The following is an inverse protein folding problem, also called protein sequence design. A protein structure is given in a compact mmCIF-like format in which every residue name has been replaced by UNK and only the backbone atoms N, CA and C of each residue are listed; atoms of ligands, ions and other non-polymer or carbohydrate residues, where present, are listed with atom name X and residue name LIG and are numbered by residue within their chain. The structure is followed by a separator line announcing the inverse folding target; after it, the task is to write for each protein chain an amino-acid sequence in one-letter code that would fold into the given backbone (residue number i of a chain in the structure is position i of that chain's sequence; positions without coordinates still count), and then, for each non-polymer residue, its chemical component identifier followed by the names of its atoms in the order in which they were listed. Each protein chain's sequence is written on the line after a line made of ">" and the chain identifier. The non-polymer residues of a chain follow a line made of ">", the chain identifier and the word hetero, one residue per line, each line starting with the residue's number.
data_IF_631384854949
#
_entry.id   IF_631384854949
#
_cell.length_a   1.000
_cell.length_b   1.000
_cell.length_c   1.000
_cell.angle_alpha   90.00
_cell.angle_beta   90.00
_cell.angle_gamma   90.00
#
_symmetry.space_group_name_H-M   'P 1'
#
loop_
_entity.id
_entity.type
_entity.pdbx_description
1 polymer ?
#
# COMPACT_ATOMS: atom_id res chain seq x y z
N UNK A 1 -2.08 49.48 19.54
CA UNK A 1 -1.85 48.75 18.63
C UNK A 1 -1.54 47.44 19.15
N UNK A 2 -2.58 46.71 19.22
CA UNK A 2 -3.01 45.45 19.83
C UNK A 2 -1.76 44.19 19.12
N UNK A 3 -1.33 43.75 19.70
CA UNK A 3 -0.69 42.04 18.99
C UNK A 3 -1.53 41.21 18.80
N UNK A 4 -1.67 40.77 17.20
CA UNK A 4 -2.32 39.31 16.87
C UNK A 4 -2.14 37.99 17.84
N UNK A 5 -3.24 37.79 18.57
CA UNK A 5 -3.13 36.56 19.07
C UNK A 5 -2.85 35.43 18.12
N UNK A 6 -2.08 34.40 18.47
CA UNK A 6 -1.90 33.34 17.84
C UNK A 6 -3.14 32.81 18.40
N UNK A 7 -3.98 32.22 17.13
CA UNK A 7 -5.08 31.12 17.17
C UNK A 7 -4.40 29.96 17.45
N UNK A 8 -4.92 29.44 18.67
CA UNK A 8 -4.43 28.13 19.10
C UNK A 8 -5.02 27.32 17.93
N UNK A 9 -4.46 26.04 17.89
CA UNK A 9 -5.05 25.41 16.50
C UNK A 9 -5.59 24.40 17.67
N UNK A 10 -7.22 23.94 16.65
CA UNK A 10 -8.27 23.08 17.68
C UNK A 10 -7.58 21.78 17.30
N UNK A 11 -7.68 20.62 18.34
CA UNK A 11 -7.44 19.74 18.22
C UNK A 11 -7.49 19.10 16.80
N UNK A 12 -6.87 18.46 15.92
CA UNK A 12 -7.59 18.04 15.22
C UNK A 12 -8.74 16.86 15.50
N UNK A 13 -9.65 17.02 14.66
CA UNK A 13 -11.34 16.65 14.87
C UNK A 13 -10.75 15.06 14.31
N UNK A 14 -11.19 14.09 15.37
CA UNK A 14 -10.97 12.97 14.24
C UNK A 14 -12.28 12.86 13.07
N UNK A 15 -11.30 12.39 12.43
CA UNK A 15 -11.93 11.78 10.85
C UNK A 15 -13.49 11.09 11.01
N UNK A 16 -13.94 11.36 10.62
CA UNK A 16 -15.58 10.79 10.65
C UNK A 16 -16.35 10.81 9.61
N UNK A 17 -17.19 9.76 9.55
CA UNK A 17 -18.29 9.83 8.18
C UNK A 17 -19.53 9.56 9.09
N UNK A 18 -20.41 10.35 8.75
CA UNK A 18 -21.80 10.33 8.87
C UNK A 18 -22.16 10.27 10.80
N UNK A 19 -21.14 10.71 11.45
CA UNK A 19 -20.80 10.70 12.95
C UNK A 19 -20.51 9.92 13.94
N UNK A 20 -19.67 8.67 12.54
CA UNK A 20 -18.76 7.72 13.06
C UNK A 20 -17.60 7.96 12.57
N UNK A 21 -16.49 7.74 13.82
CA UNK A 21 -15.26 7.71 13.29
C UNK A 21 -14.47 6.67 12.88
N UNK A 22 -14.15 7.02 11.45
CA UNK A 22 -13.77 6.06 10.48
C UNK A 22 -12.00 5.22 11.21
N UNK A 23 -11.81 5.72 12.24
CA UNK A 23 -10.80 4.80 13.17
C UNK A 23 -11.49 3.44 13.18
N UNK A 24 -12.20 3.63 13.58
CA UNK A 24 -13.06 2.53 14.61
C UNK A 24 -13.69 1.24 13.99
N UNK A 25 -14.00 1.56 12.46
CA UNK A 25 -14.18 0.68 11.48
C UNK A 25 -13.32 -0.52 11.01
N UNK A 26 -13.95 -1.94 10.94
CA UNK A 26 -12.53 -2.61 10.49
C UNK A 26 -12.56 -2.68 9.20
N UNK A 27 -11.02 -2.71 8.65
CA UNK A 27 -10.18 -2.23 7.77
C UNK A 27 -9.39 -2.84 7.40
N UNK A 28 -8.81 -3.24 6.13
CA UNK A 28 -8.35 -4.27 5.83
C UNK A 28 -6.99 -3.39 4.35
N UNK A 29 -5.92 -3.79 4.71
CA UNK A 29 -4.93 -3.12 4.29
C UNK A 29 -4.08 -3.87 3.39
N UNK A 30 -3.93 -4.09 1.97
CA UNK A 30 -3.85 -4.75 1.06
C UNK A 30 -2.15 -4.16 0.65
N UNK A 31 -1.64 -3.19 0.80
CA UNK A 31 -0.94 -2.57 -0.46
C UNK A 31 0.12 -1.18 0.77
N UNK A 32 1.37 -1.68 1.62
CA UNK A 32 1.78 -1.09 2.72
C UNK A 32 2.83 -1.58 2.51
N UNK A 33 3.78 -0.92 2.62
CA UNK A 33 5.27 -1.05 2.23
C UNK A 33 5.46 -1.17 3.97
N UNK A 34 6.50 -1.69 4.20
CA UNK A 34 7.36 -2.47 5.29
C UNK A 34 8.49 -1.48 5.86
N UNK A 35 9.39 -1.07 4.76
CA UNK A 35 10.23 0.18 4.54
C UNK A 35 10.30 1.60 3.97
N UNK A 36 8.99 1.35 3.71
CA UNK A 36 7.79 2.52 3.60
C UNK A 36 7.18 3.26 4.67
N UNK A 37 7.13 2.42 5.40
CA UNK A 37 6.00 2.21 6.77
C UNK A 37 6.13 2.67 8.10
N UNK A 38 7.80 2.33 8.46
CA UNK A 38 8.21 2.98 9.57
C UNK A 38 7.86 3.92 10.45
N UNK A 39 7.53 4.49 11.51
CA UNK A 39 8.13 5.46 12.15
C UNK A 39 8.79 6.09 12.57
N UNK A 40 8.69 7.69 12.24
CA UNK A 40 10.26 8.86 12.07
C UNK A 40 10.69 8.59 13.26
N UNK A 41 10.25 8.30 13.96
CA UNK A 41 10.81 8.15 15.68
C UNK A 41 12.14 7.11 15.09
N UNK A 42 11.93 5.77 15.25
CA UNK A 42 12.34 4.87 15.11
C UNK A 42 13.27 5.25 14.09
N UNK A 43 13.18 5.61 12.83
CA UNK A 43 14.42 5.60 11.96
C UNK A 43 15.71 6.96 12.61
N UNK A 44 14.97 7.62 13.45
CA UNK A 44 15.45 8.91 14.12
C UNK A 44 16.70 8.12 15.22
N UNK A 45 15.86 7.48 15.79
CA UNK A 45 16.68 6.81 16.64
C UNK A 45 17.92 5.46 16.43
N UNK A 46 17.32 4.72 15.38
CA UNK A 46 18.30 3.44 14.79
C UNK A 46 19.59 4.06 14.43
N UNK A 47 19.01 5.24 13.07
CA UNK A 47 20.51 5.88 13.01
C UNK A 47 20.97 6.96 13.41
N UNK A 48 20.37 7.64 14.51
CA UNK A 48 21.61 8.44 15.73
C UNK A 48 22.67 7.40 16.34
N UNK A 49 21.72 5.82 16.78
CA UNK A 49 22.20 4.80 17.18
C UNK A 49 23.35 4.37 16.23
N UNK A 50 23.56 4.68 15.40
CA UNK A 50 24.33 3.77 14.11
C UNK A 50 25.48 5.10 13.92
N UNK A 51 25.18 6.42 14.70
CA UNK A 51 26.02 7.69 14.55
C UNK A 51 25.66 8.17 12.74
N UNK A 52 24.48 7.27 12.18
CA UNK A 52 24.74 8.28 10.69
C UNK A 52 23.94 10.10 10.78
N UNK A 53 24.50 10.82 9.61
CA UNK A 53 24.28 12.12 9.45
C UNK A 53 22.87 12.00 9.41
N UNK A 54 21.64 12.84 9.73
CA UNK A 54 20.26 12.71 9.65
C UNK A 54 20.35 14.20 9.07
N UNK A 55 18.95 14.54 8.26
CA UNK A 55 18.83 15.61 7.64
C UNK A 55 17.78 16.39 8.46
N UNK A 56 17.54 16.08 9.27
CA UNK A 56 16.80 16.88 10.76
C UNK A 56 17.39 16.82 12.61
N UNK A 57 16.99 17.65 13.07
CA UNK A 57 17.30 17.86 14.23
C UNK A 57 16.59 16.73 15.60
N UNK A 58 15.35 16.54 14.76
CA UNK A 58 14.73 15.28 15.57
C UNK A 58 13.65 14.74 14.85
N UNK A 59 12.81 14.01 15.68
CA UNK A 59 12.34 12.88 14.48
C UNK A 59 10.83 13.55 14.20
N UNK A 60 10.41 14.50 14.88
CA UNK A 60 9.46 15.34 14.11
C UNK A 60 9.56 16.04 13.00
N UNK A 61 10.71 16.80 12.79
CA UNK A 61 11.23 17.83 11.45
C UNK A 61 11.75 16.09 10.44
N UNK A 62 11.88 15.09 11.22
CA UNK A 62 12.40 13.75 10.04
C UNK A 62 11.19 13.13 9.00
N UNK A 63 10.12 13.51 10.23
CA UNK A 63 8.94 12.88 9.19
C UNK A 63 8.86 14.31 8.59
N UNK A 64 8.69 15.02 8.39
CA UNK A 64 8.01 16.56 7.78
C UNK A 64 9.37 16.30 6.96
N UNK A 65 10.49 16.47 6.99
CA UNK A 65 11.16 15.75 5.65
C UNK A 65 11.19 14.72 4.46
N UNK A 66 10.54 13.80 5.33
CA UNK A 66 10.20 12.95 4.48
C UNK A 66 8.64 12.97 3.65
N UNK A 67 8.14 13.60 4.65
CA UNK A 67 6.77 14.30 3.50
C UNK A 67 6.97 15.25 2.32
N UNK A 68 7.72 16.08 2.50
CA UNK A 68 8.45 17.39 1.62
C UNK A 68 9.13 16.40 0.45
N UNK A 69 9.75 15.42 1.08
CA UNK A 69 10.58 14.79 -0.42
C UNK A 69 9.80 13.78 -1.17
N UNK A 70 8.67 13.30 -0.63
CA UNK A 70 8.05 12.39 -1.69
C UNK A 70 7.26 13.30 -2.49
N UNK A 71 6.98 14.42 -1.98
CA UNK A 71 5.68 15.31 -2.77
C UNK A 71 6.39 15.56 -4.04
N UNK A 72 7.40 15.22 -4.41
CA UNK A 72 8.01 15.20 -5.59
C UNK A 72 7.45 15.69 -7.26
N UNK A 73 6.19 14.73 -7.43
CA UNK A 73 5.70 14.48 -8.85
C UNK A 73 6.65 13.56 -9.36
N UNK A 74 7.51 12.78 -8.86
CA UNK A 74 7.97 11.56 -9.64
C UNK A 74 8.86 10.89 -8.67
N UNK A 75 8.42 9.26 -8.93
CA UNK A 75 8.54 8.22 -8.50
C UNK A 75 10.05 8.26 -8.00
N UNK A 76 10.79 8.65 -9.18
CA UNK A 76 12.48 8.29 -8.75
C UNK A 76 13.01 9.21 -7.69
N UNK A 77 12.57 10.29 -7.93
CA UNK A 77 12.53 11.26 -7.01
C UNK A 77 11.84 10.79 -5.11
N UNK A 78 10.87 10.27 -4.95
CA UNK A 78 10.69 9.75 -3.76
C UNK A 78 11.28 8.43 -3.72
N UNK A 79 11.43 7.70 -4.46
CA UNK A 79 12.14 6.10 -3.99
C UNK A 79 13.65 6.41 -3.12
N UNK A 80 14.60 7.87 -3.36
CA UNK A 80 15.30 8.27 -2.95
C UNK A 80 15.45 8.60 -1.58
N UNK A 81 14.33 8.29 -0.47
CA UNK A 81 13.90 8.51 0.27
C UNK A 81 13.96 7.27 1.15
N UNK A 82 13.82 6.49 0.67
CA UNK A 82 14.07 4.87 1.47
C UNK A 82 15.30 4.62 1.48
N UNK A 83 16.75 5.18 0.93
CA UNK A 83 18.14 4.92 1.13
C UNK A 83 18.28 5.20 2.83
N UNK A 84 17.81 6.04 3.24
CA UNK A 84 17.61 6.37 4.88
C UNK A 84 16.91 5.00 5.59
N UNK A 85 15.78 4.96 5.30
CA UNK A 85 14.94 3.91 5.43
C UNK A 85 15.53 2.24 5.85
N UNK A 86 15.80 1.75 4.65
CA UNK A 86 16.93 0.78 4.23
C UNK A 86 17.89 0.84 5.30
N UNK A 87 18.39 2.07 5.39
CA UNK A 87 19.95 1.95 5.83
C UNK A 87 19.74 1.70 7.45
N UNK A 88 18.54 1.66 8.01
CA UNK A 88 17.98 1.49 9.35
C UNK A 88 18.08 0.03 9.73
N UNK A 89 17.40 -1.27 8.95
CA UNK A 89 16.87 -2.24 8.55
C UNK A 89 17.93 -3.26 8.17
N UNK A 90 19.48 -2.82 8.45
CA UNK A 90 20.52 -4.10 8.31
C UNK A 90 20.51 -5.10 9.45
N UNK A 91 19.75 -5.22 10.16
CA UNK A 91 19.67 -6.52 11.14
C UNK A 91 18.38 -7.08 11.52
N UNK A 92 18.63 -8.05 11.78
CA UNK A 92 17.57 -9.10 12.19
C UNK A 92 17.14 -8.35 13.13
N UNK A 93 17.11 -7.47 14.56
CA UNK A 93 16.78 -6.77 15.75
C UNK A 93 15.90 -5.51 15.11
N UNK A 94 16.22 -4.64 13.74
CA UNK A 94 15.98 -3.64 13.52
C UNK A 94 14.45 -4.69 12.67
N UNK A 95 14.71 -5.58 11.92
CA UNK A 95 13.74 -5.81 11.44
C UNK A 95 12.27 -5.88 12.04
N UNK A 96 12.72 -6.84 12.90
CA UNK A 96 11.72 -7.72 13.86
C UNK A 96 11.28 -6.39 14.61
N UNK A 97 11.41 -5.13 14.93
CA UNK A 97 11.43 -3.86 15.51
C UNK A 97 10.53 -3.42 14.79
N UNK A 98 10.99 -2.99 13.70
CA UNK A 98 9.87 -2.47 12.33
C UNK A 98 9.07 -3.48 12.28
N UNK A 99 9.09 -4.37 11.77
CA UNK A 99 7.64 -5.64 11.81
C UNK A 99 6.61 -4.79 12.95
N UNK A 100 6.95 -5.55 14.29
CA UNK A 100 6.11 -5.16 15.18
C UNK A 100 5.44 -4.02 15.50
N UNK A 101 6.41 -2.90 15.05
CA UNK A 101 5.63 -1.45 14.68
C UNK A 101 4.86 -1.46 13.76
N UNK A 102 4.92 -1.63 12.60
CA UNK A 102 4.13 -1.84 11.56
C UNK A 102 2.74 -2.57 12.13
N UNK A 103 2.68 -3.74 12.86
CA UNK A 103 1.35 -4.31 13.11
C UNK A 103 1.05 -3.19 14.08
N UNK A 104 1.47 -3.24 15.41
CA UNK A 104 0.62 -2.45 16.11
C UNK A 104 0.37 -0.91 15.78
N UNK A 105 1.19 -0.02 14.39
CA UNK A 105 0.08 1.09 13.63
C UNK A 105 -1.02 0.59 13.02
N UNK A 106 -1.12 -0.46 12.29
CA UNK A 106 -2.09 -1.23 11.73
C UNK A 106 -3.55 -1.28 12.63
N UNK A 107 -3.02 -1.92 14.14
CA UNK A 107 -4.11 -2.39 14.69
C UNK A 107 -4.58 -1.07 15.31
N UNK A 108 -3.76 -0.18 15.63
CA UNK A 108 -4.53 1.24 15.87
C UNK A 108 -5.20 2.04 15.23
N UNK A 109 -4.87 1.87 13.91
CA UNK A 109 -5.53 2.57 12.84
C UNK A 109 -7.08 1.85 12.90
N UNK A 110 -7.09 0.58 13.32
CA UNK A 110 -8.21 -0.39 12.86
C UNK A 110 -8.35 -1.04 12.39
N UNK A 111 -7.55 -1.70 11.39
CA UNK A 111 -6.99 -2.88 11.04
C UNK A 111 -6.90 -3.69 10.74
N UNK A 112 -7.95 -5.18 10.40
CA UNK A 112 -8.08 -6.56 11.22
C UNK A 112 -7.25 -7.50 10.23
N UNK A 113 -6.75 -7.23 9.33
CA UNK A 113 -6.22 -7.70 7.78
C UNK A 113 -4.89 -6.77 7.38
N UNK A 114 -3.90 -7.25 6.98
CA UNK A 114 -2.56 -6.83 6.81
C UNK A 114 -1.71 -7.70 5.70
N UNK A 115 -1.03 -7.08 4.53
CA UNK A 115 -0.70 -7.38 3.47
C UNK A 115 0.74 -6.61 3.81
N UNK A 116 1.76 -6.57 4.17
CA UNK A 116 2.67 -6.18 4.12
C UNK A 116 3.39 -6.41 3.07
N UNK A 117 4.19 -5.61 2.43
CA UNK A 117 5.00 -5.85 1.14
C UNK A 117 6.36 -5.32 1.30
N UNK A 118 7.43 -5.82 0.65
CA UNK A 118 9.08 -5.12 1.33
C UNK A 118 9.90 -6.18 0.63
N UNK A 119 11.31 -5.83 0.24
CA UNK A 119 12.14 -6.82 -0.38
C UNK A 119 13.46 -6.76 0.60
N UNK A 120 13.11 -8.21 0.73
CA UNK A 120 14.14 -8.60 1.16
C UNK A 120 15.77 -8.44 0.58
N UNK A 121 15.51 -8.38 -0.70
CA UNK A 121 17.28 -8.31 -0.96
C UNK A 121 18.12 -7.00 -0.83
N UNK A 122 17.08 -5.93 -0.43
CA UNK A 122 17.38 -4.89 0.01
C UNK A 122 17.79 -4.54 1.69
N UNK A 123 18.12 -5.78 2.02
CA UNK A 123 18.31 -6.00 3.36
C UNK A 123 19.51 -6.50 3.96
N UNK A 124 20.54 -6.98 3.65
CA UNK A 124 21.41 -7.57 3.16
C UNK A 124 23.34 -7.24 3.50
N UNK A 125 23.20 -5.96 3.62
CA UNK A 125 24.51 -5.05 3.81
C UNK A 125 25.07 -5.53 4.91
N UNK A 126 24.21 -5.45 5.83
CA UNK A 126 24.44 -5.78 7.31
C UNK A 126 24.71 -7.53 7.84
N UNK A 127 25.01 -8.06 6.86
CA UNK A 127 25.17 -9.58 6.63
C UNK A 127 24.32 -10.56 7.01
N UNK A 128 22.61 -10.17 6.59
CA UNK A 128 21.96 -11.23 7.03
C UNK A 128 21.85 -11.64 5.42
N UNK A 129 21.26 -13.65 5.63
CA UNK A 129 20.48 -14.12 4.60
C UNK A 129 19.50 -13.51 3.95
N UNK A 130 18.99 -14.16 2.78
CA UNK A 130 17.47 -13.21 2.54
C UNK A 130 16.79 -14.39 3.98
N UNK A 131 16.82 -15.28 4.59
CA UNK A 131 15.94 -16.27 5.22
C UNK A 131 16.11 -15.68 6.49
N UNK A 132 16.76 -15.44 6.97
CA UNK A 132 17.62 -14.58 8.04
C UNK A 132 16.48 -13.27 7.88
N UNK A 133 16.29 -12.52 6.96
CA UNK A 133 15.69 -11.20 6.86
C UNK A 133 13.93 -11.14 6.76
N UNK A 134 13.66 -12.51 6.08
CA UNK A 134 12.29 -12.98 5.95
C UNK A 134 11.93 -13.31 7.46
N UNK A 135 12.62 -14.27 8.49
CA UNK A 135 11.98 -14.88 9.78
C UNK A 135 12.32 -14.02 10.49
N UNK A 136 12.90 -12.86 10.70
CA UNK A 136 12.90 -11.59 11.78
C UNK A 136 11.97 -10.79 11.11
N UNK A 137 11.49 -10.36 9.79
CA UNK A 137 10.14 -9.99 9.74
C UNK A 137 9.02 -10.65 10.26
N UNK A 138 8.71 -12.04 9.94
CA UNK A 138 7.50 -12.54 10.72
C UNK A 138 7.81 -12.87 12.36
N UNK A 139 9.25 -12.64 12.70
CA UNK A 139 8.98 -12.52 14.46
C UNK A 139 8.21 -11.41 14.92
N UNK A 140 8.84 -10.49 14.22
CA UNK A 140 8.01 -8.89 14.26
C UNK A 140 6.63 -8.98 14.22
N UNK A 141 6.32 -9.31 12.96
CA UNK A 141 4.76 -9.40 12.90
C UNK A 141 4.09 -10.33 14.20
N UNK A 142 4.82 -11.19 14.34
CA UNK A 142 3.94 -12.00 15.51
C UNK A 142 3.82 -11.66 16.62
N UNK A 143 4.91 -10.99 16.90
CA UNK A 143 5.17 -9.96 18.56
C UNK A 143 3.93 -9.06 18.37
N UNK A 144 4.11 -8.11 17.11
CA UNK A 144 2.77 -7.34 16.92
C UNK A 144 1.99 -7.88 17.21
N UNK A 145 1.17 -8.72 16.98
CA UNK A 145 -0.13 -9.29 16.81
C UNK A 145 -0.37 -9.82 17.92
N UNK A 146 0.60 -10.36 18.77
CA UNK A 146 0.30 -10.63 19.97
C UNK A 146 0.68 -9.19 21.31
N UNK A 147 0.78 -8.31 20.26
CA UNK A 147 1.04 -7.17 21.22
C UNK A 147 -0.35 -6.44 21.12
N UNK A 148 -0.94 -6.39 19.88
CA UNK A 148 -2.16 -5.98 19.60
C UNK A 148 -3.23 -7.08 20.51
N UNK A 149 -3.49 -8.40 20.30
CA UNK A 149 -4.16 -8.62 21.19
C UNK A 149 -4.72 -8.41 22.63
N UNK A 150 -3.31 -8.28 23.20
CA UNK A 150 -2.91 -7.95 25.08
C UNK A 150 -3.39 -6.43 24.96
N UNK A 151 -3.78 -5.95 23.70
CA UNK A 151 -4.37 -4.30 24.00
C UNK A 151 -5.66 -4.25 23.46
N UNK A 152 -6.16 -5.32 23.20
CA UNK A 152 -7.75 -5.71 23.10
C UNK A 152 -8.12 -5.29 21.62
N UNK A 153 -6.93 -5.64 20.61
CA UNK A 153 -7.05 -5.79 18.93
C UNK A 153 -6.89 -6.69 18.12
N UNK A 154 -7.43 -7.29 17.19
CA UNK A 154 -7.56 -8.49 16.66
C UNK A 154 -7.00 -8.02 15.38
N UNK A 155 -5.71 -8.46 14.90
CA UNK A 155 -5.06 -8.14 13.94
C UNK A 155 -4.79 -9.51 13.27
N UNK A 156 -4.30 -9.64 11.71
CA UNK A 156 -3.38 -10.51 11.13
C UNK A 156 -2.63 -10.52 10.39
N UNK A 157 -1.48 -10.27 9.99
CA UNK A 157 -0.70 -9.76 8.67
C UNK A 157 -0.11 -10.99 7.83
N UNK A 158 0.05 -10.95 6.85
CA UNK A 158 1.08 -11.72 5.96
C UNK A 158 2.09 -10.93 5.02
N UNK A 159 2.95 -11.51 4.93
CA UNK A 159 3.83 -10.96 4.01
C UNK A 159 3.67 -11.21 2.75
N UNK A 160 4.21 -10.24 1.59
CA UNK A 160 4.42 -10.18 0.40
C UNK A 160 5.50 -10.03 -0.11
N UNK A 161 6.37 -11.14 -0.55
CA UNK A 161 7.91 -10.12 -0.68
C UNK A 161 8.03 -10.00 -2.19
N UNK A 162 8.84 -8.91 -2.15
CA UNK A 162 8.67 -7.82 -3.72
C UNK A 162 9.99 -8.17 -4.05
N UNK A 163 10.28 -8.23 -5.51
CA UNK A 163 11.61 -8.12 -6.19
C UNK A 163 11.19 -7.37 -6.78
N UNK A 164 12.62 -6.38 -7.11
CA UNK A 164 12.88 -5.28 -7.64
C UNK A 164 13.13 -5.23 -9.37
N UNK A 165 12.39 -4.25 -9.90
CA UNK A 165 12.30 -4.58 -11.28
C UNK A 165 13.78 -4.41 -12.12
N UNK A 166 14.66 -3.32 -11.35
CA UNK A 166 15.79 -2.73 -11.82
C UNK A 166 16.83 -4.19 -11.64
N UNK A 167 16.66 -4.91 -10.63
CA UNK A 167 17.24 -6.34 -10.21
C UNK A 167 17.18 -7.36 -11.17
N UNK A 168 17.52 -8.40 -10.97
CA UNK A 168 18.29 -9.73 -11.54
C UNK A 168 17.75 -10.88 -10.94
N UNK A 169 17.31 -10.20 -9.55
CA UNK A 169 17.23 -11.45 -8.09
C UNK A 169 15.56 -12.25 -7.95
N UNK A 170 14.56 -11.78 -9.37
CA UNK A 170 13.19 -12.05 -8.95
C UNK A 170 13.25 -13.20 -9.19
N UNK A 171 13.86 -14.31 -9.92
CA UNK A 171 13.92 -15.89 -8.92
C UNK A 171 14.08 -16.40 -8.13
N UNK A 172 15.17 -15.46 -7.20
CA UNK A 172 15.41 -15.46 -5.87
C UNK A 172 14.62 -15.69 -4.79
N UNK A 173 14.02 -14.43 -5.14
CA UNK A 173 13.15 -13.82 -4.29
C UNK A 173 11.31 -14.77 -4.48
N UNK A 174 11.08 -15.37 -6.02
CA UNK A 174 10.01 -16.31 -5.85
C UNK A 174 10.25 -17.26 -5.30
N UNK A 175 11.88 -18.13 -5.16
CA UNK A 175 11.73 -19.17 -4.40
C UNK A 175 11.65 -19.01 -3.05
N UNK A 176 12.19 -18.10 -2.47
CA UNK A 176 11.98 -17.81 -1.29
C UNK A 176 10.49 -17.51 -1.14
N UNK A 177 9.83 -17.09 -1.18
CA UNK A 177 8.81 -16.76 -1.12
C UNK A 177 7.04 -18.39 -1.07
N UNK A 178 7.98 -19.02 -2.42
CA UNK A 178 7.91 -20.11 -1.94
C UNK A 178 8.34 -20.97 -0.93
N UNK A 179 9.38 -20.69 -0.58
CA UNK A 179 9.76 -21.74 0.47
C UNK A 179 9.07 -21.88 1.94
N UNK A 180 8.57 -20.26 2.15
CA UNK A 180 7.80 -19.39 3.67
C UNK A 180 6.97 -19.38 3.06
N UNK A 181 5.60 -19.74 2.06
CA UNK A 181 3.85 -20.03 1.80
C UNK A 181 3.40 -20.49 3.02
N UNK A 182 3.97 -21.11 3.72
CA UNK A 182 3.40 -22.06 4.59
C UNK A 182 3.47 -21.32 6.06
N UNK A 183 4.65 -19.99 5.80
CA UNK A 183 5.43 -19.75 7.08
C UNK A 183 5.49 -18.23 7.07
N UNK A 184 4.21 -17.73 6.92
CA UNK A 184 3.87 -15.87 6.78
C UNK A 184 3.44 -15.39 5.64
N UNK A 185 4.56 -16.10 4.74
CA UNK A 185 4.69 -15.44 3.34
C UNK A 185 3.10 -15.66 2.14
N UNK A 186 2.29 -15.23 1.85
CA UNK A 186 1.14 -14.72 1.27
C UNK A 186 0.98 -14.25 -0.08
N UNK A 187 2.36 -13.88 -1.03
CA UNK A 187 2.52 -13.42 -2.04
C UNK A 187 3.68 -12.98 -2.38
N UNK A 188 3.51 -12.65 -3.71
CA UNK A 188 4.68 -11.97 -4.57
C UNK A 188 4.27 -10.83 -5.17
N UNK A 189 5.26 -9.77 -5.39
CA UNK A 189 4.71 -8.30 -5.93
C UNK A 189 6.39 -7.91 -6.85
N UNK A 190 6.19 -6.84 -7.77
CA UNK A 190 7.37 -6.49 -8.73
C UNK A 190 7.07 -5.26 -7.87
N UNK A 191 8.41 -4.09 -7.55
CA UNK A 191 8.47 -2.90 -7.57
C UNK A 191 9.31 -2.48 -7.45
N UNK A 192 9.20 -1.11 -6.98
CA UNK A 192 10.76 0.20 -7.68
C UNK A 192 10.15 0.50 -9.02
N UNK A 193 11.20 1.15 -9.91
CA UNK A 193 10.97 1.53 -10.88
C UNK A 193 10.18 1.04 -12.16
N UNK A 194 9.39 1.35 -12.35
CA UNK A 194 8.02 0.56 -13.54
C UNK A 194 8.55 0.97 -14.74
N UNK A 195 8.73 2.39 -15.31
CA UNK A 195 9.02 2.97 -16.76
C UNK A 195 10.61 2.55 -17.23
N UNK A 196 10.69 1.53 -18.38
CA UNK A 196 11.54 0.84 -18.49
C UNK A 196 12.10 -0.39 -17.95
N UNK A 197 10.85 -0.64 -17.06
CA UNK A 197 11.40 -2.02 -16.49
C UNK A 197 9.85 -3.20 -16.43
N UNK A 198 9.33 -3.91 -17.40
CA UNK A 198 8.70 -4.54 -18.04
C UNK A 198 8.84 -5.96 -16.86
N UNK A 199 7.25 -5.98 -16.58
CA UNK A 199 7.56 -7.43 -16.13
C UNK A 199 7.51 -8.71 -16.86
N UNK A 200 7.62 -8.51 -17.89
CA UNK A 200 8.34 -9.42 -18.98
C UNK A 200 9.62 -9.85 -18.79
N UNK A 201 10.41 -8.65 -18.17
CA UNK A 201 11.78 -9.22 -17.54
C UNK A 201 12.18 -10.04 -16.53
N UNK A 202 11.15 -10.24 -16.10
CA UNK A 202 10.76 -11.37 -14.32
C UNK A 202 10.38 -12.95 -15.19
N UNK A 203 10.27 -12.94 -16.04
CA UNK A 203 9.77 -13.67 -16.40
C UNK A 203 9.75 -15.40 -16.05
N UNK A 204 10.69 -15.90 -15.70
CA UNK A 204 11.27 -16.86 -15.48
C UNK A 204 10.77 -17.09 -14.09
N UNK A 205 10.66 -15.84 -13.23
CA UNK A 205 10.09 -16.06 -12.06
C UNK A 205 8.92 -16.33 -11.76
N UNK A 206 8.13 -15.02 -12.85
CA UNK A 206 6.49 -15.29 -12.42
C UNK A 206 5.83 -16.55 -13.39
N UNK A 207 6.55 -17.36 -14.47
CA UNK A 207 6.48 -18.92 -14.32
C UNK A 207 6.71 -19.85 -13.63
N UNK A 208 7.62 -19.42 -12.47
CA UNK A 208 7.56 -20.19 -11.43
C UNK A 208 6.50 -20.36 -10.26
N UNK A 209 6.47 -18.68 -10.55
CA UNK A 209 5.23 -18.69 -9.06
C UNK A 209 3.54 -19.25 -9.82
N UNK A 210 3.70 -18.56 -11.21
CA UNK A 210 2.45 -19.58 -12.13
C UNK A 210 1.74 -21.31 -11.68
N UNK A 211 3.04 -21.69 -11.59
CA UNK A 211 3.61 -23.40 -11.97
C UNK A 211 3.26 -23.98 -10.47
N UNK A 212 3.07 -22.97 -9.23
CA UNK A 212 3.38 -22.91 -8.21
C UNK A 212 1.86 -22.84 -7.30
N UNK A 213 1.10 -22.57 -8.28
CA UNK A 213 0.05 -21.34 -7.84
C UNK A 213 -0.62 -20.61 -6.61
N UNK A 214 1.14 -19.57 -6.51
CA UNK A 214 1.34 -18.86 -5.52
C UNK A 214 0.61 -17.40 -5.89
N UNK A 215 -0.10 -16.72 -5.18
CA UNK A 215 -0.30 -15.71 -4.90
C UNK A 215 0.53 -14.32 -5.88
N UNK A 216 0.14 -13.37 -6.89
CA UNK A 216 1.12 -12.47 -7.55
C UNK A 216 0.30 -11.23 -7.37
N UNK A 217 0.62 -10.09 -7.04
CA UNK A 217 0.52 -8.31 -7.15
C UNK A 217 1.12 -7.80 -8.30
N UNK A 218 1.70 -7.03 -8.88
CA UNK A 218 2.73 -6.13 -9.74
C UNK A 218 2.27 -4.98 -9.32
N UNK A 219 2.91 -3.81 -8.96
CA UNK A 219 3.07 -2.56 -9.51
C UNK A 219 3.21 -1.92 -10.86
N UNK A 220 1.75 -1.36 -11.08
CA UNK A 220 1.50 -1.27 -12.61
C UNK A 220 0.57 -0.84 -13.28
N UNK A 221 0.68 0.64 -14.12
CA UNK A 221 -0.12 1.73 -13.99
C UNK A 221 0.09 2.76 -13.35
N UNK A 222 1.30 3.26 -12.63
CA UNK A 222 1.58 4.10 -11.78
C UNK A 222 2.44 4.95 -12.27
N UNK A 223 3.79 4.92 -12.88
CA UNK A 223 4.61 5.51 -13.66
C UNK A 223 4.48 5.40 -14.76
N UNK A 224 4.21 4.36 -15.37
CA UNK A 224 4.27 3.88 -16.64
C UNK A 224 2.64 3.65 -17.13
N UNK A 225 2.06 3.60 -18.71
CA UNK A 225 0.80 3.30 -18.74
C UNK A 225 0.04 1.94 -18.73
N UNK A 226 -0.66 1.93 -20.14
CA UNK A 226 -1.30 0.59 -20.27
C UNK A 226 -0.51 -0.81 -20.60
N UNK A 227 0.70 -0.51 -21.66
CA UNK A 227 1.69 -1.50 -21.57
C UNK A 227 2.01 -2.03 -20.53
N UNK A 228 2.36 -1.67 -19.62
CA UNK A 228 3.07 -1.73 -18.30
C UNK A 228 1.41 -2.78 -17.56
N UNK A 229 0.54 -2.47 -17.26
CA UNK A 229 -0.79 -3.12 -16.52
C UNK A 229 -1.07 -4.53 -18.16
N UNK A 230 -0.69 -4.16 -19.07
CA UNK A 230 -0.98 -5.46 -19.79
C UNK A 230 0.24 -6.75 -19.48
N UNK A 231 1.93 -6.00 -19.46
CA UNK A 231 2.44 -6.93 -18.94
C UNK A 231 2.78 -7.68 -18.14
N UNK A 232 1.91 -6.78 -16.48
CA UNK A 232 1.96 -7.45 -15.19
C UNK A 232 0.50 -8.72 -15.35
N UNK A 233 -0.56 -8.11 -16.40
CA UNK A 233 -1.54 -9.57 -16.67
C UNK A 233 -1.02 -10.67 -17.34
N UNK A 234 -0.33 -9.93 -18.11
CA UNK A 234 0.13 -11.45 -19.38
C UNK A 234 1.05 -12.43 -19.18
N UNK A 235 2.36 -11.51 -18.67
CA UNK A 235 3.73 -12.05 -18.19
C UNK A 235 3.66 -12.51 -16.55
N UNK A 236 2.62 -11.80 -16.32
CA UNK A 236 2.88 -11.50 -14.72
C UNK A 236 1.75 -12.77 -13.88
N UNK A 237 0.46 -12.86 -14.99
CA UNK A 237 -1.09 -13.11 -14.63
C UNK A 237 -1.50 -12.97 -13.00
N UNK A 238 -1.11 -11.50 -12.64
CA UNK A 238 -1.38 -11.31 -11.57
C UNK A 238 -2.89 -10.83 -11.35
N UNK A 239 -2.86 -11.32 -9.97
CA UNK A 239 -4.11 -11.61 -9.51
C UNK A 239 -4.67 -10.27 -8.94
N UNK A 240 -3.96 -8.86 -8.65
CA UNK A 240 -3.98 -7.94 -8.30
C UNK A 240 -3.09 -6.56 -9.18
N UNK A 241 -3.75 -5.54 -9.32
CA UNK A 241 -2.60 -4.60 -9.56
C UNK A 241 -2.28 -3.51 -8.67
N UNK A 242 -1.05 -3.46 -8.20
CA UNK A 242 -0.34 -2.55 -7.44
C UNK A 242 -0.90 -0.96 -8.03
N UNK A 243 -1.61 -0.56 -7.56
CA UNK A 243 -1.71 1.14 -8.20
C UNK A 243 -3.11 0.78 -9.51
N UNK A 244 -2.66 0.34 -10.29
CA UNK A 244 -3.50 0.08 -11.22
C UNK A 244 -3.99 1.22 -11.84
N UNK A 245 -4.10 2.54 -11.23
CA UNK A 245 -4.67 4.04 -11.66
C UNK A 245 -4.62 4.02 -12.69
N UNK A 246 -3.69 3.88 -13.53
CA UNK A 246 -3.31 3.98 -15.14
C UNK A 246 -4.57 3.74 -16.37
N UNK A 247 -5.09 2.61 -15.83
CA UNK A 247 -6.23 1.68 -16.28
C UNK A 247 -7.19 2.63 -16.85
N UNK A 248 -7.09 3.71 -16.10
CA UNK A 248 -8.82 4.99 -16.84
C UNK A 248 -8.27 5.49 -18.24
N UNK A 249 -6.64 5.10 -18.40
CA UNK A 249 -6.29 5.55 -19.62
C UNK A 249 -7.22 4.92 -21.03
N UNK A 250 -7.63 3.81 -20.87
CA UNK A 250 -8.14 2.69 -21.73
C UNK A 250 -9.59 2.97 -21.18
N UNK A 251 -10.17 3.93 -20.82
CA UNK A 251 -11.27 4.40 -21.01
C UNK A 251 -11.39 5.84 -22.04
N UNK A 252 -12.81 5.31 -23.05
CA UNK A 252 -12.89 6.30 -23.98
C UNK A 252 -14.42 7.31 -23.59
N UNK A 253 -13.94 8.84 -23.61
CA UNK A 253 -15.15 9.49 -22.93
C UNK A 253 -16.06 9.66 -24.89
N UNK A 254 -16.75 9.12 -24.49
CA UNK A 254 -17.66 9.36 -25.75
C UNK A 254 -18.87 10.54 -25.88
N UNK A 255 -19.32 10.96 -24.58
CA UNK A 255 -20.15 12.35 -24.54
C UNK A 255 -19.92 12.95 -23.62
N UNK A 256 -20.19 13.91 -22.93
CA UNK A 256 -20.65 15.06 -21.71
C UNK A 256 -21.72 15.87 -22.21
N UNK A 257 -22.42 15.14 -21.43
CA UNK A 257 -23.76 16.17 -21.24
C UNK A 257 -23.79 16.37 -19.40
N UNK A 258 -23.34 18.02 -19.07
CA UNK A 258 -23.15 18.33 -17.73
C UNK A 258 -22.39 18.25 -17.05
N UNK A 259 -22.96 17.24 -16.12
CA UNK A 259 -22.19 16.89 -14.86
C UNK A 259 -21.68 15.40 -15.35
N UNK A 260 -22.25 15.15 -16.53
CA UNK A 260 -22.77 13.48 -16.47
C UNK A 260 -21.57 13.35 -17.67
N UNK A 261 -20.70 12.09 -17.20
CA UNK A 261 -19.85 11.69 -18.70
C UNK A 261 -19.79 10.43 -19.02
N UNK A 262 -19.98 10.09 -20.57
CA UNK A 262 -20.16 8.63 -20.76
C UNK A 262 -19.18 8.36 -21.27
N UNK A 263 -18.94 6.79 -20.63
CA UNK A 263 -17.05 6.27 -21.00
C UNK A 263 -17.70 5.12 -21.89
N UNK A 264 -16.68 4.26 -22.69
CA UNK A 264 -17.11 3.53 -23.05
C UNK A 264 -15.19 2.49 -23.08
N UNK A 265 -15.48 1.44 -22.08
CA UNK A 265 -14.26 0.61 -21.49
C UNK A 265 -13.80 0.06 -23.00
N UNK A 266 -12.35 0.05 -23.34
CA UNK A 266 -11.84 -0.51 -23.98
C UNK A 266 -11.70 -1.66 -23.71
N UNK A 267 -10.66 -2.63 -24.26
CA UNK A 267 -10.67 -4.33 -23.80
C UNK A 267 -9.46 -4.61 -22.81
N UNK A 268 -8.65 -3.75 -22.12
CA UNK A 268 -8.13 -4.11 -20.97
C UNK A 268 -9.07 -3.47 -20.07
N UNK A 269 -9.23 -2.22 -19.95
CA UNK A 269 -10.28 -1.83 -18.78
C UNK A 269 -11.63 -2.63 -18.41
N UNK A 270 -12.08 -3.85 -19.73
CA UNK A 270 -13.12 -4.08 -19.68
C UNK A 270 -12.74 -5.53 -19.04
N UNK A 271 -11.35 -5.96 -19.30
CA UNK A 271 -11.00 -7.47 -18.93
C UNK A 271 -10.82 -7.23 -17.67
N UNK A 272 -10.37 -6.17 -16.98
CA UNK A 272 -10.12 -5.84 -15.86
C UNK A 272 -11.28 -5.77 -14.75
N UNK A 273 -12.05 -5.01 -15.30
CA UNK A 273 -13.32 -5.09 -14.47
C UNK A 273 -14.08 -6.07 -14.14
N UNK A 274 -13.91 -7.03 -15.61
CA UNK A 274 -14.81 -8.13 -15.51
C UNK A 274 -14.51 -9.43 -14.86
N UNK A 275 -13.00 -9.07 -14.50
CA UNK A 275 -12.92 -10.30 -13.89
C UNK A 275 -12.43 -9.86 -12.17
N UNK A 276 -12.71 -8.34 -12.24
CA UNK A 276 -12.40 -8.08 -10.81
C UNK A 276 -11.28 -8.28 -10.21
N UNK A 277 -10.27 -7.94 -11.22
CA UNK A 277 -9.07 -7.61 -10.79
C UNK A 277 -8.80 -6.45 -9.68
N UNK A 278 -8.42 -6.49 -9.11
CA UNK A 278 -8.41 -5.60 -7.88
C UNK A 278 -6.96 -4.70 -8.11
N UNK A 279 -7.64 -3.59 -7.89
CA UNK A 279 -6.90 -2.24 -8.69
C UNK A 279 -6.51 -1.60 -6.91
N UNK A 280 -4.89 -1.97 -6.44
CA UNK A 280 -4.98 -1.22 -5.16
C UNK A 280 -4.38 -0.13 -5.27
N UNK A 281 -5.43 0.99 -4.97
CA UNK A 281 -4.92 2.40 -5.49
C UNK A 281 -4.77 2.99 -4.10
N UNK A 282 -3.64 4.20 -3.76
CA UNK A 282 -3.28 4.43 -2.99
C UNK A 282 -3.39 5.76 -3.00
N UNK A 283 -4.29 6.86 -2.75
CA UNK A 283 -4.78 8.12 -3.23
C UNK A 283 -3.66 9.12 -3.28
N UNK A 284 -3.20 9.18 -1.55
CA UNK A 284 -2.04 10.39 -1.73
C UNK A 284 -0.67 9.79 -2.37
N UNK A 285 -0.44 8.76 -2.41
CA UNK A 285 0.92 8.10 -2.83
C UNK A 285 0.82 8.31 -4.40
N UNK A 286 -0.67 8.01 -5.28
CA UNK A 286 -0.86 8.58 -6.75
C UNK A 286 -0.51 10.29 -7.03
N UNK A 287 -0.82 10.96 -6.28
CA UNK A 287 -0.86 12.00 -6.23
C UNK A 287 0.55 12.71 -6.01
N UNK A 288 1.52 12.52 -5.18
CA UNK A 288 2.84 12.55 -4.60
C UNK A 288 3.79 12.06 -5.65
N UNK A 289 3.31 10.63 -6.14
CA UNK A 289 4.42 10.47 -7.30
C UNK A 289 4.11 10.55 -8.98
N UNK A 290 3.02 11.50 -8.52
CA UNK A 290 2.29 12.05 -10.37
C UNK A 290 1.80 11.15 -11.25
N UNK A 291 1.56 9.95 -10.69
CA UNK A 291 0.82 8.64 -11.51
C UNK A 291 -0.66 9.72 -11.86
N UNK A 292 -0.75 10.41 -11.46
CA UNK A 292 -2.29 10.97 -11.65
C UNK A 292 -2.24 12.56 -12.53
N UNK A 293 -1.02 12.96 -13.34
CA UNK A 293 -0.48 13.71 -13.55
C UNK A 293 -1.26 14.24 -14.64
N UNK A 294 -1.64 13.59 -15.41
CA UNK A 294 -2.70 14.22 -16.67
C UNK A 294 -3.76 14.43 -16.69
N UNK A 295 -4.40 13.72 -15.35
CA UNK A 295 -5.84 14.54 -15.03
C UNK A 295 -5.68 16.01 -14.29
N UNK A 296 -4.84 15.93 -13.40
CA UNK A 296 -4.51 17.24 -12.80
C UNK A 296 -3.62 16.93 -11.67
N UNK A 297 -3.67 17.49 -10.39
CA UNK A 297 -2.55 17.77 -9.28
C UNK A 297 -3.27 18.18 -7.96
N UNK A 298 -4.57 17.72 -8.12
CA UNK A 298 -5.23 17.25 -6.93
C UNK A 298 -5.70 15.98 -6.95
N UNK A 299 -6.70 16.19 -5.67
CA UNK A 299 -7.74 14.52 -5.26
C UNK A 299 -8.44 14.77 -5.79
N UNK A 300 -9.08 15.82 -6.05
CA UNK A 300 -10.34 15.56 -6.83
C UNK A 300 -9.53 15.56 -8.49
N UNK A 301 -9.22 15.59 -8.84
CA UNK A 301 -8.78 15.23 -10.21
C UNK A 301 -8.25 13.59 -10.54
N UNK A 302 -7.62 12.99 -9.19
CA UNK A 302 -8.13 11.55 -9.34
C UNK A 302 -8.71 10.39 -10.01
N UNK A 303 -8.68 9.61 -10.73
CA UNK A 303 -9.96 8.97 -11.46
C UNK A 303 -10.49 7.74 -10.32
N UNK A 304 -9.93 7.67 -8.96
CA UNK A 304 -10.87 6.98 -8.30
C UNK A 304 -12.28 6.89 -8.07
N UNK A 305 -12.67 7.85 -8.05
CA UNK A 305 -14.52 8.12 -8.08
C UNK A 305 -14.98 7.36 -9.63
N UNK A 306 -14.10 8.13 -10.71
CA UNK A 306 -14.60 7.00 -11.68
C UNK A 306 -14.09 5.73 -12.13
N UNK A 307 -13.37 5.18 -11.65
CA UNK A 307 -13.27 4.02 -11.71
C UNK A 307 -14.07 3.04 -11.00
N UNK A 308 -14.42 3.66 -9.46
CA UNK A 308 -15.32 2.71 -8.70
C UNK A 308 -16.68 3.42 -8.93
N UNK A 309 -17.30 4.31 -9.22
CA UNK A 309 -18.11 4.39 -10.09
C UNK A 309 -18.95 3.56 -11.65
N UNK A 310 -17.44 3.13 -12.60
CA UNK A 310 -17.86 2.12 -13.42
C UNK A 310 -17.81 0.86 -13.27
N UNK A 311 -17.44 0.43 -11.70
CA UNK A 311 -17.61 -1.03 -11.52
C UNK A 311 -16.57 -1.67 -11.02
N UNK A 312 -15.06 -0.71 -10.98
CA UNK A 312 -14.02 -2.03 -11.02
C UNK A 312 -14.08 -2.23 -9.28
N UNK A 313 -13.43 -3.21 -9.35
CA UNK A 313 -12.76 -3.95 -7.88
C UNK A 313 -11.16 -2.78 -7.52
N UNK A 314 -11.94 -1.69 -6.77
CA UNK A 314 -11.10 -0.63 -5.71
C UNK A 314 -10.45 -0.91 -5.22
N UNK A 315 -9.29 -0.89 -4.44
CA UNK A 315 -9.45 -1.35 -3.25
C UNK A 315 -8.85 0.42 -2.62
N UNK A 316 -8.54 0.61 -0.73
CA UNK A 316 -7.57 1.76 -0.79
C UNK A 316 -6.64 1.42 -0.22
N UNK A 317 -5.72 1.78 -0.14
CA UNK A 317 -4.18 1.48 0.13
C UNK A 317 -3.71 2.73 1.08
N UNK A 318 -2.37 2.66 2.05
CA UNK A 318 -1.32 3.41 1.93
C UNK A 318 -0.23 4.11 1.09
N UNK A 319 0.23 2.61 0.64
CA UNK A 319 1.43 2.61 0.09
C UNK A 319 2.52 2.64 0.84
N UNK A 320 3.23 3.78 1.39
CA UNK A 320 4.30 4.08 2.35
C UNK A 320 3.89 5.33 3.41
N UNK A 321 3.37 4.61 4.43
CA UNK A 321 2.85 5.95 5.37
C UNK A 321 3.56 7.22 5.77
N UNK A 322 5.33 6.47 5.95
CA UNK A 322 6.00 7.13 6.41
C UNK A 322 5.72 7.91 5.52
N UNK A 323 6.18 8.23 4.24
CA UNK A 323 6.57 9.14 2.67
C UNK A 323 5.26 9.98 2.30
N UNK A 324 4.16 9.45 2.42
CA UNK A 324 3.08 10.01 1.74
C UNK A 324 2.32 10.99 3.73
N UNK A 325 2.69 10.45 4.54
CA UNK A 325 2.49 11.06 5.81
C UNK A 325 0.84 10.69 5.99
N UNK A 326 0.72 9.66 5.63
CA UNK A 326 -0.96 8.88 5.95
C UNK A 326 -0.94 7.68 7.04
N UNK A 327 -2.39 7.29 7.15
CA UNK A 327 -2.76 6.13 7.64
C UNK A 327 -3.71 5.88 6.93
N UNK A 328 -4.59 4.70 6.80
CA UNK A 328 -5.75 3.65 6.18
C UNK A 328 -6.55 4.91 6.41
N UNK A 329 -7.43 5.41 7.40
CA UNK A 329 -8.24 6.03 8.23
C UNK A 329 -8.25 7.38 7.28
N UNK A 330 -6.86 8.02 7.29
CA UNK A 330 -6.90 9.48 6.42
C UNK A 330 -7.06 9.59 4.84
N UNK A 331 -6.49 7.74 4.39
CA UNK A 331 -6.47 7.23 2.66
C UNK A 331 -8.59 7.72 2.82
N UNK A 332 -8.86 6.79 3.43
CA UNK A 332 -10.60 7.01 3.29
C UNK A 332 -11.20 7.83 3.75
N UNK A 333 -10.67 8.85 4.68
CA UNK A 333 -10.83 10.32 4.92
C UNK A 333 -11.03 11.29 4.07
N UNK A 334 -10.10 10.98 3.37
CA UNK A 334 -9.63 12.06 2.34
C UNK A 334 -10.44 11.64 0.72
N UNK A 335 -10.81 10.18 0.67
CA UNK A 335 -12.34 9.78 -0.25
C UNK A 335 -13.44 10.68 0.21
N UNK A 336 -13.47 10.62 1.69
CA UNK A 336 -15.23 10.86 2.34
C UNK A 336 -15.16 12.56 2.00
N UNK A 337 -14.14 13.01 2.34
CA UNK A 337 -14.13 15.35 2.16
C UNK A 337 -14.08 15.48 0.83
N UNK A 338 -13.98 14.35 -0.21
CA UNK A 338 -13.45 14.89 -1.71
C UNK A 338 -14.87 14.17 -2.71
N UNK A 339 -15.20 13.07 -2.34
CA UNK A 339 -16.00 12.69 -3.19
C UNK A 339 -17.65 13.02 -2.76
N UNK A 340 -17.70 12.80 -1.32
CA UNK A 340 -19.04 12.60 -0.53
C UNK A 340 -19.10 11.53 -0.30
N UNK A 341 -18.49 10.70 -0.24
CA UNK A 341 -18.55 9.23 0.18
C UNK A 341 -19.01 8.94 1.69
N UNK A 342 -19.98 8.19 1.63
CA UNK A 342 -20.80 7.49 2.85
C UNK A 342 -20.08 6.37 3.70
N UNK A 343 -20.97 5.60 4.55
CA UNK A 343 -20.49 4.38 5.31
C UNK A 343 -20.66 3.52 4.24
N UNK A 344 -21.52 3.12 3.11
CA UNK A 344 -21.83 1.94 2.41
C UNK A 344 -20.79 1.66 1.25
N UNK A 345 -20.12 2.94 1.13
CA UNK A 345 -19.04 3.26 0.63
C UNK A 345 -17.83 2.99 0.76
N UNK A 346 -17.76 3.16 1.73
CA UNK A 346 -16.36 2.82 3.25
C UNK A 346 -16.54 1.46 3.13
N UNK A 347 -18.03 0.58 3.61
CA UNK A 347 -17.88 -0.68 3.45
C UNK A 347 -17.73 -1.49 2.41
N UNK A 348 -17.82 -1.18 1.15
CA UNK A 348 -17.65 -1.86 0.03
C UNK A 348 -16.80 -1.52 -0.73
N UNK A 349 -15.95 -0.53 -0.42
CA UNK A 349 -14.17 -0.33 -0.76
C UNK A 349 -13.46 -1.74 0.34
N UNK A 350 -13.89 -1.93 1.74
CA UNK A 350 -13.51 -2.86 2.63
C UNK A 350 -13.65 -4.81 2.20
N UNK A 351 -14.98 -4.65 1.84
CA UNK A 351 -14.97 -6.04 0.97
C UNK A 351 -13.98 -6.28 -0.48
N UNK A 352 -14.26 -5.16 -0.96
CA UNK A 352 -13.52 -5.49 -1.81
C UNK A 352 -11.88 -5.64 -1.52
N UNK A 353 -11.59 -5.49 -0.81
CA UNK A 353 -10.22 -5.74 -0.46
C UNK A 353 -9.98 -6.68 0.48
N UNK A 354 -10.86 -7.39 1.24
CA UNK A 354 -11.48 -8.72 1.62
C UNK A 354 -11.44 -9.52 0.83
N UNK A 355 -12.03 -9.44 -0.10
CA UNK A 355 -12.57 -10.50 -1.16
C UNK A 355 -11.08 -10.54 -2.01
N UNK A 356 -10.06 -9.56 -1.93
CA UNK A 356 -9.06 -9.53 -2.34
C UNK A 356 -7.90 -10.01 -2.33
N UNK A 357 -7.99 -10.11 -0.82
CA UNK A 357 -7.09 -10.79 -0.02
C UNK A 357 -6.17 -12.15 -0.08
N UNK A 358 -5.11 -12.44 -0.31
CA UNK A 358 -4.42 -13.63 -0.82
C UNK A 358 -4.35 -14.95 0.49
N UNK A 359 -5.66 -14.57 1.02
CA UNK A 359 -6.26 -15.55 2.05
C UNK A 359 -6.98 -16.57 1.41
N UNK A 360 -6.48 -17.85 2.01
CA UNK A 360 -8.16 -18.85 1.55
C UNK A 360 -9.41 -17.93 1.75
N UNK A 361 -10.36 -19.29 0.96
CA UNK A 361 -12.27 -18.77 0.48
C UNK A 361 -12.57 -18.68 1.77
N UNK A 362 -12.53 -19.30 2.76
CA UNK A 362 -12.99 -19.18 4.02
C UNK A 362 -12.48 -18.22 5.00
N UNK A 363 -11.44 -18.27 4.87
CA UNK A 363 -10.88 -16.88 5.68
C UNK A 363 -10.90 -15.60 5.24
N UNK A 364 -11.42 -15.42 3.90
CA UNK A 364 -11.78 -14.28 3.52
C UNK A 364 -13.36 -14.18 3.80
N UNK A 365 -14.07 -15.46 3.82
CA UNK A 365 -15.63 -15.07 3.98
C UNK A 365 -15.70 -14.67 5.42
N UNK A 366 -14.60 -15.49 6.49
CA UNK A 366 -14.61 -14.81 7.83
C UNK A 366 -14.35 -13.23 8.20
N UNK A 367 -13.44 -12.76 7.04
CA UNK A 367 -13.20 -11.76 7.53
C UNK A 367 -14.26 -10.48 6.96
N UNK A 368 -14.99 -10.94 5.72
CA UNK A 368 -16.20 -10.60 5.22
C UNK A 368 -16.87 -9.67 6.28
N UNK A 369 -16.89 -11.25 6.97
CA UNK A 369 -18.15 -11.13 7.81
C UNK A 369 -18.03 -10.42 9.02
N UNK A 370 -16.74 -10.31 9.64
CA UNK A 370 -16.20 -9.31 10.94
C UNK A 370 -16.06 -7.95 10.23
N UNK A 371 -16.11 -7.19 8.78
CA UNK A 371 -16.07 -6.30 8.52
C UNK A 371 -17.79 -5.73 8.64
N UNK A 372 -18.80 -6.74 7.95
CA UNK A 372 -20.09 -6.07 7.60
C UNK A 372 -20.90 -6.06 8.90
N UNK A 373 -20.27 -6.94 10.28
CA UNK A 373 -20.70 -7.10 11.66
C UNK A 373 -20.02 -5.29 12.48
N UNK A 374 -19.09 -5.04 11.73
CA UNK A 374 -18.30 -3.50 12.19
C UNK A 374 -18.82 -2.58 11.53
N UNK A 375 -19.17 -3.04 10.59
CA UNK A 375 -20.22 -1.66 9.92
C UNK A 375 -21.41 -1.22 10.71
N UNK A 376 -22.41 -2.83 9.93
CA UNK A 376 -23.63 -2.84 11.10
C UNK A 376 -24.03 -1.84 12.13
N UNK A 377 -22.11 -2.07 13.23
CA UNK A 377 -22.92 -2.02 14.43
C UNK A 377 -22.19 -0.33 14.59
N UNK A 378 -21.75 0.47 13.46
CA UNK A 378 -20.94 1.89 13.78
C UNK A 378 -22.01 2.84 13.88
#
# INVERSE_FOLDING_TARGET
>A
MSRPQHKRQSPRREASVEGVPIRSLPKVSLHDHLDGGLRASTVFELASAQGATLPAANSRELGEWFAEQANAGSLVEYLKTFDLTISVMQSAENLTRVAREYVEDLANDGVIYGEVRWAPEQHLEGGLSLEDAVQAVQDGIEEGEDAADANGHSIRVGQILSAMRQGSRSLEIARLALDFRDDGVVGFDLAGPEEGFPASDHQEALDLLAQEFFPVTIHAGEAAGLDSINSALLDGRALRLGHGVRIAEDLEEIAAEGDEVRVRLRDLATWVRDREIALEVSPSSNLQTGAIAQWGTKIEDHPFDLLYQLGFCVTVNTDNRLMSRTTLTRELALLVDTFEYGLEDLETLQLNAAGSAFLPLEQREELIELIQDGFERA
#
